data_IF_800590582835
#
_entry.id   IF_800590582835
#
_cell.length_a   1.000
_cell.length_b   1.000
_cell.length_c   1.000
_cell.angle_alpha   90.00
_cell.angle_beta   90.00
_cell.angle_gamma   90.00
#
_symmetry.space_group_name_H-M   'P 1'
#
loop_
_entity.id
_entity.type
_entity.pdbx_description
1 polymer ?
#
# COMPACT_ATOMS: atom_id res chain seq x y z
N UNK A 1 19.66 11.63 -10.48
CA UNK A 1 19.48 13.13 -10.89
C UNK A 1 20.04 13.83 -10.31
N UNK A 2 20.89 14.63 -11.12
CA UNK A 2 22.13 15.91 -10.58
C UNK A 2 21.49 17.36 -9.74
N UNK A 3 22.21 17.89 -9.24
CA UNK A 3 21.73 19.41 -8.73
C UNK A 3 21.28 19.91 -9.69
N UNK A 4 19.67 20.09 -8.97
CA UNK A 4 19.12 21.11 -9.97
C UNK A 4 18.27 20.73 -11.61
N UNK A 5 18.30 18.76 -11.25
CA UNK A 5 17.50 18.48 -12.10
C UNK A 5 15.90 18.11 -11.34
N UNK A 6 15.13 19.10 -12.37
CA UNK A 6 13.58 18.58 -11.60
C UNK A 6 13.18 17.22 -12.18
N UNK A 7 12.09 16.48 -10.35
CA UNK A 7 11.77 15.54 -10.42
C UNK A 7 10.41 15.45 -10.77
N UNK A 8 9.32 16.40 -11.21
CA UNK A 8 8.71 16.19 -11.75
C UNK A 8 7.75 17.35 -12.12
N UNK A 9 7.38 17.54 -13.63
CA UNK A 9 7.10 19.05 -14.31
C UNK A 9 5.60 18.80 -14.55
N UNK A 10 4.56 19.10 -13.56
CA UNK A 10 3.50 18.30 -13.72
C UNK A 10 2.43 19.39 -13.83
N UNK A 11 1.05 18.97 -14.75
CA UNK A 11 0.07 19.74 -15.23
C UNK A 11 -1.36 19.16 -14.66
N UNK A 12 -2.26 19.81 -13.76
CA UNK A 12 -3.63 18.64 -13.09
C UNK A 12 -4.63 19.34 -13.19
N UNK A 13 -5.62 18.66 -13.12
CA UNK A 13 -6.77 19.71 -12.88
C UNK A 13 -7.95 18.63 -12.04
N UNK A 14 -8.64 19.53 -11.01
CA UNK A 14 -9.48 18.79 -10.05
C UNK A 14 -10.78 19.62 -11.36
N UNK A 15 -12.12 18.28 -11.43
CA UNK A 15 -13.82 19.09 -11.64
C UNK A 15 -14.28 18.01 -10.75
N UNK A 16 -15.82 19.40 -10.38
CA UNK A 16 -16.83 18.83 -9.55
C UNK A 16 -17.93 19.40 -10.52
N UNK A 17 -18.89 18.62 -10.33
CA UNK A 17 -20.12 18.04 -11.02
C UNK A 17 -21.38 17.77 -9.50
N UNK A 18 -21.78 19.22 -9.07
CA UNK A 18 -23.16 18.67 -8.24
C UNK A 18 -24.52 19.36 -8.59
N UNK A 19 -25.31 18.08 -8.74
CA UNK A 19 -26.54 18.16 -9.46
C UNK A 19 -27.67 17.44 -7.90
N UNK A 20 -28.30 19.15 -7.60
CA UNK A 20 -29.09 19.32 -7.00
C UNK A 20 -30.48 19.33 -7.48
N UNK A 21 -31.62 18.30 -6.65
CA UNK A 21 -32.85 18.42 -6.97
C UNK A 21 -33.72 18.95 -5.82
N UNK A 22 -33.47 19.78 -5.10
CA UNK A 22 -33.97 20.45 -3.84
C UNK A 22 -33.46 19.50 -2.20
N UNK A 23 -33.77 18.99 -1.67
CA UNK A 23 -33.32 17.97 -0.59
C UNK A 23 -32.43 16.78 -0.57
N UNK A 24 -31.75 16.59 -2.35
CA UNK A 24 -31.30 15.48 -2.59
C UNK A 24 -30.43 15.94 -3.84
N UNK A 25 -28.78 15.09 -4.00
CA UNK A 25 -28.78 15.70 -5.25
C UNK A 25 -27.63 14.71 -5.32
N UNK A 26 -26.45 14.06 -6.20
CA UNK A 26 -25.67 13.70 -6.54
C UNK A 26 -23.84 14.69 -7.01
N UNK A 27 -22.98 13.93 -6.25
CA UNK A 27 -21.97 15.01 -6.10
C UNK A 27 -20.94 13.75 -7.24
N UNK A 28 -19.97 14.09 -7.74
CA UNK A 28 -18.91 13.48 -8.53
C UNK A 28 -17.61 14.86 -8.71
N UNK A 29 -16.69 14.20 -8.44
CA UNK A 29 -14.82 14.67 -8.80
C UNK A 29 -14.48 13.33 -9.37
N UNK A 30 -14.19 14.43 -11.16
CA UNK A 30 -13.14 13.66 -11.41
C UNK A 30 -11.79 14.44 -11.27
N UNK A 31 -10.40 13.95 -11.41
CA UNK A 31 -9.38 14.65 -11.40
C UNK A 31 -8.35 13.55 -12.50
N UNK A 32 -7.53 14.65 -12.47
CA UNK A 32 -6.24 14.01 -13.90
C UNK A 32 -5.00 15.02 -13.66
N UNK A 33 -3.75 14.24 -14.21
CA UNK A 33 -2.43 14.61 -14.55
C UNK A 33 -2.00 14.21 -15.67
N UNK A 34 -0.96 14.81 -15.74
CA UNK A 34 0.38 14.54 -16.37
C UNK A 34 1.84 15.74 -16.14
N UNK A 35 2.73 14.37 -16.40
CA UNK A 35 4.32 14.88 -15.86
C UNK A 35 4.51 15.07 -17.12
N UNK A 36 5.53 15.92 -17.32
CA UNK A 36 6.01 16.49 -18.34
C UNK A 36 7.76 15.77 -18.53
N UNK A 37 8.08 15.36 -17.03
CA UNK A 37 9.28 15.10 -16.85
C UNK A 37 8.72 13.61 -16.77
N UNK A 38 8.75 12.73 -16.04
CA UNK A 38 8.07 11.47 -16.03
C UNK A 38 7.79 10.59 -17.38
N UNK A 39 6.81 11.38 -18.26
CA UNK A 39 6.15 11.08 -19.39
C UNK A 39 7.39 10.87 -20.79
N UNK A 40 7.90 12.35 -20.73
CA UNK A 40 8.64 13.17 -21.68
C UNK A 40 10.41 12.97 -21.29
N UNK A 41 10.32 12.93 -20.68
CA UNK A 41 12.20 12.86 -20.08
C UNK A 41 12.92 12.03 -19.69
N UNK A 42 14.19 12.27 -20.74
CA UNK A 42 15.33 11.30 -20.78
C UNK A 42 15.83 10.76 -19.44
N UNK A 43 14.83 10.12 -18.85
CA UNK A 43 15.62 9.71 -17.45
C UNK A 43 15.59 7.85 -16.89
N UNK A 44 15.88 7.15 -17.73
CA UNK A 44 15.41 5.68 -17.88
C UNK A 44 16.56 5.33 -16.80
N UNK A 45 15.51 4.60 -15.58
CA UNK A 45 16.76 3.76 -15.44
C UNK A 45 17.28 2.41 -15.35
N UNK A 46 18.62 2.64 -15.47
CA UNK A 46 19.61 1.18 -16.05
C UNK A 46 19.63 0.29 -15.01
N UNK A 47 19.39 -0.48 -15.25
CA UNK A 47 19.84 -1.80 -14.15
C UNK A 47 21.47 -2.25 -14.38
N UNK A 48 22.21 -2.34 -13.52
CA UNK A 48 23.56 -2.51 -13.09
C UNK A 48 23.82 -3.83 -14.15
N UNK A 49 23.93 -4.71 -13.89
CA UNK A 49 23.67 -5.95 -14.36
C UNK A 49 24.06 -5.86 -15.73
N UNK A 50 22.21 -6.14 -16.23
CA UNK A 50 21.87 -6.23 -17.37
C UNK A 50 22.25 -4.95 -18.58
N UNK A 51 22.66 -3.66 -18.09
CA UNK A 51 22.55 -2.58 -18.77
C UNK A 51 21.32 -2.20 -19.24
N UNK A 52 20.45 -3.05 -19.16
CA UNK A 52 18.84 -2.36 -20.00
C UNK A 52 18.25 -1.12 -19.29
N UNK A 53 17.97 -0.74 -19.91
CA UNK A 53 17.20 0.73 -19.59
C UNK A 53 15.48 0.25 -19.25
N UNK A 54 14.95 0.97 -18.44
CA UNK A 54 13.98 0.69 -18.04
C UNK A 54 12.82 1.98 -17.74
N UNK A 55 11.75 2.38 -19.01
CA UNK A 55 10.87 3.88 -17.86
C UNK A 55 9.91 3.55 -17.14
N UNK A 56 10.37 4.27 -15.98
CA UNK A 56 9.11 4.23 -14.67
C UNK A 56 7.71 3.84 -15.62
N UNK A 57 7.57 4.48 -16.38
CA UNK A 57 6.18 5.26 -17.44
C UNK A 57 5.69 3.60 -18.34
N UNK A 58 6.52 2.69 -17.89
CA UNK A 58 5.72 1.69 -18.93
C UNK A 58 5.58 0.94 -18.21
N UNK A 59 5.88 0.65 -16.83
CA UNK A 59 4.23 -0.22 -15.73
C UNK A 59 3.70 0.86 -15.85
N UNK A 60 1.90 0.07 -15.77
CA UNK A 60 1.06 0.45 -15.65
C UNK A 60 0.60 0.95 -14.49
N UNK A 61 0.68 0.08 -13.45
CA UNK A 61 0.56 1.25 -12.21
C UNK A 61 1.51 2.24 -11.86
N UNK A 62 2.80 2.74 -12.08
CA UNK A 62 3.70 3.44 -12.08
C UNK A 62 3.24 4.81 -12.97
N UNK A 63 2.90 4.39 -14.03
CA UNK A 63 1.96 5.39 -15.39
C UNK A 63 1.29 6.02 -14.22
N UNK A 64 -0.03 5.12 -13.78
CA UNK A 64 -1.31 5.85 -13.22
C UNK A 64 -0.84 7.14 -11.99
N UNK A 65 0.22 6.69 -11.46
CA UNK A 65 0.37 7.05 -10.32
C UNK A 65 1.71 8.01 -10.36
N UNK A 66 2.01 8.21 -11.03
CA UNK A 66 3.40 8.62 -11.09
C UNK A 66 3.11 9.58 -12.67
N UNK A 67 2.97 9.77 -13.61
CA UNK A 67 3.06 10.23 -14.78
C UNK A 67 2.07 10.36 -15.83
N UNK A 68 1.01 9.98 -15.56
CA UNK A 68 -0.59 10.76 -16.29
C UNK A 68 -1.55 9.64 -15.72
N UNK A 69 -2.46 10.34 -15.55
CA UNK A 69 -3.86 9.45 -15.49
C UNK A 69 -5.13 10.45 -15.47
N UNK A 70 -6.07 9.58 -15.27
CA UNK A 70 -8.01 10.60 -15.22
C UNK A 70 -8.33 9.73 -14.29
N UNK A 71 -8.82 9.93 -12.97
CA UNK A 71 -9.66 9.01 -12.42
C UNK A 71 -11.01 9.55 -11.55
N UNK A 72 -11.53 8.82 -11.53
CA UNK A 72 -13.22 9.50 -10.54
C UNK A 72 -12.62 8.67 -8.85
N UNK A 73 -12.57 10.19 -8.55
CA UNK A 73 -12.56 10.68 -6.71
C UNK A 73 -14.07 10.11 -6.61
N UNK A 74 -13.99 10.90 -5.82
CA UNK A 74 -15.84 10.65 -5.41
C UNK A 74 -17.07 10.73 -6.36
N UNK A 75 -18.19 10.20 -5.84
CA UNK A 75 -19.37 9.70 -6.71
C UNK A 75 -20.17 9.42 -5.75
N UNK A 76 -21.25 10.05 -5.22
CA UNK A 76 -21.86 9.75 -4.15
C UNK A 76 -23.43 10.64 -4.58
N UNK A 77 -24.60 9.78 -4.33
CA UNK A 77 -25.55 10.47 -3.66
C UNK A 77 -25.84 11.04 -2.57
N UNK A 78 -26.43 12.08 -1.71
CA UNK A 78 -26.47 12.84 -0.88
C UNK A 78 -28.03 13.09 -0.97
N UNK A 79 -28.33 13.33 0.05
CA UNK A 79 -29.85 13.75 1.14
C UNK A 79 -29.92 14.47 2.31
N UNK A 80 -30.56 15.36 2.41
CA UNK A 80 -31.06 16.02 3.57
C UNK A 80 -32.41 15.81 4.14
N UNK A 81 -32.49 15.64 5.21
CA UNK A 81 -34.25 15.59 5.86
C UNK A 81 -34.76 16.02 6.95
N UNK A 82 -35.72 15.67 7.74
CA UNK A 82 -36.13 16.10 8.60
C UNK A 82 -36.42 15.17 9.42
N UNK A 83 -36.83 14.47 10.58
CA UNK A 83 -36.82 13.62 11.48
C UNK A 83 -37.59 13.84 12.90
N UNK A 84 -39.05 14.69 12.33
CA UNK A 84 -39.65 15.75 13.32
C UNK A 84 -38.45 17.18 12.96
N UNK A 85 -37.99 17.08 14.44
CA UNK A 85 -37.42 19.04 14.27
C UNK A 85 -35.95 18.45 14.19
N UNK A 86 -35.57 17.26 13.84
CA UNK A 86 -34.06 17.21 13.92
C UNK A 86 -33.36 16.56 12.27
N UNK A 87 -32.66 17.16 11.93
CA UNK A 87 -31.90 17.24 10.17
C UNK A 87 -31.09 15.92 10.64
N UNK A 88 -31.19 14.88 9.30
CA UNK A 88 -31.00 14.00 8.80
C UNK A 88 -30.07 14.15 7.80
N UNK A 89 -28.80 14.21 7.48
CA UNK A 89 -28.40 13.97 6.56
C UNK A 89 -27.87 12.96 5.88
N UNK A 90 -28.36 11.42 4.74
CA UNK A 90 -27.10 10.51 4.13
C UNK A 90 -26.67 11.43 3.20
N UNK A 91 -25.32 10.44 2.78
CA UNK A 91 -24.41 10.35 1.92
C UNK A 91 -24.48 8.52 1.31
N UNK A 92 -24.17 8.20 -0.05
CA UNK A 92 -24.40 6.71 -0.24
C UNK A 92 -23.36 6.72 -1.40
N UNK A 93 -22.37 6.00 -1.77
CA UNK A 93 -21.36 5.98 -2.14
C UNK A 93 -19.94 5.99 -2.26
N UNK A 94 -19.15 6.88 -3.01
CA UNK A 94 -17.78 6.61 -2.70
C UNK A 94 -17.30 8.20 -2.76
N UNK A 95 -17.02 7.98 -1.71
CA UNK A 95 -16.59 9.54 -0.78
C UNK A 95 -15.37 9.97 0.18
N UNK A 96 -15.32 10.80 0.60
CA UNK A 96 -14.20 10.84 1.67
C UNK A 96 -14.69 11.02 3.34
N UNK A 97 -14.64 10.55 4.53
CA UNK A 97 -14.49 11.31 5.60
C UNK A 97 -13.98 11.27 6.29
N UNK A 98 -13.11 12.97 6.63
CA UNK A 98 -12.02 12.98 7.61
C UNK A 98 -12.55 13.56 8.73
N UNK A 99 -12.47 12.54 10.02
CA UNK A 99 -12.50 12.97 11.28
C UNK A 99 -11.07 13.07 12.26
N UNK A 100 -11.12 13.71 13.05
CA UNK A 100 -10.42 14.21 14.01
C UNK A 100 -9.93 15.59 13.70
N UNK A 101 -8.43 15.70 14.08
CA UNK A 101 -8.21 17.06 14.50
C UNK A 101 -6.71 17.17 13.36
N UNK A 102 -6.46 16.04 13.54
CA UNK A 102 -5.11 15.51 12.99
C UNK A 102 -4.60 15.16 11.62
N UNK A 103 -4.34 16.01 10.67
CA UNK A 103 -4.51 15.61 8.74
C UNK A 103 -3.23 14.29 8.42
N UNK A 104 -1.69 15.10 9.10
CA UNK A 104 -0.66 15.02 8.63
C UNK A 104 0.38 14.08 9.97
N UNK A 105 -0.37 14.18 11.12
CA UNK A 105 0.32 13.00 11.96
C UNK A 105 -0.59 11.77 11.82
N UNK A 106 0.46 10.72 11.85
CA UNK A 106 0.02 9.80 11.81
C UNK A 106 -0.56 9.01 12.98
N UNK A 107 -1.20 7.98 12.68
CA UNK A 107 -1.84 7.88 13.85
C UNK A 107 -3.02 8.21 14.91
N UNK A 108 -3.07 8.93 14.22
CA UNK A 108 -4.63 10.25 14.73
C UNK A 108 -5.81 8.74 14.36
N UNK A 109 -7.05 9.68 14.79
CA UNK A 109 -8.47 9.55 14.26
C UNK A 109 -8.76 9.37 13.16
N UNK A 110 -8.14 10.04 11.97
CA UNK A 110 -8.23 9.96 10.59
C UNK A 110 -7.66 8.70 10.08
N UNK A 111 -8.28 7.64 10.01
CA UNK A 111 -8.39 5.82 9.51
C UNK A 111 -9.29 5.90 8.38
N UNK A 112 -10.12 6.30 8.14
CA UNK A 112 -11.39 5.82 7.26
C UNK A 112 -11.13 5.09 5.91
N UNK A 113 -10.23 6.42 5.05
CA UNK A 113 -9.79 6.78 4.06
C UNK A 113 -8.46 6.56 3.65
N UNK A 114 -7.87 5.60 2.64
CA UNK A 114 -6.63 5.32 1.88
C UNK A 114 -6.06 6.74 1.53
N UNK A 115 -4.70 6.25 1.16
CA UNK A 115 -4.34 7.81 0.80
C UNK A 115 -3.11 7.58 -0.02
N UNK A 116 -2.97 8.16 -0.89
CA UNK A 116 -2.22 8.64 -2.21
C UNK A 116 -1.07 8.83 -1.87
N UNK A 117 -0.46 8.06 -1.40
CA UNK A 117 1.63 8.70 -0.66
C UNK A 117 2.25 9.53 -1.75
N UNK A 118 2.05 8.97 -3.08
CA UNK A 118 3.02 9.49 -4.03
C UNK A 118 2.42 11.58 -4.51
N UNK A 119 1.41 11.18 -4.60
CA UNK A 119 0.08 12.08 -4.33
C UNK A 119 0.66 13.68 -3.65
N UNK A 120 0.61 12.91 -1.85
CA UNK A 120 0.57 13.36 -0.93
C UNK A 120 2.10 14.30 -1.26
N UNK A 121 3.07 13.81 -1.79
CA UNK A 121 4.53 14.53 -1.84
C UNK A 121 4.88 15.16 -3.62
N UNK A 122 3.47 15.24 -4.01
CA UNK A 122 3.71 15.71 -5.27
C UNK A 122 3.19 17.42 -5.16
N UNK A 123 4.54 18.62 -6.15
CA UNK A 123 4.53 19.81 -5.55
C UNK A 123 3.16 20.13 -5.90
N UNK A 124 2.35 20.85 -5.07
CA UNK A 124 1.12 21.74 -5.04
C UNK A 124 -0.07 20.89 -5.02
N UNK A 125 -0.12 19.50 -4.54
CA UNK A 125 -1.30 18.83 -4.04
C UNK A 125 -1.95 19.21 -3.57
N UNK A 126 -3.50 18.87 -3.44
CA UNK A 126 -3.90 19.62 -2.14
C UNK A 126 -4.54 18.47 -1.61
N UNK A 127 -5.37 18.40 -0.18
CA UNK A 127 -6.04 17.53 0.71
C UNK A 127 -6.97 16.38 -0.57
N UNK A 128 -7.98 16.89 -0.57
CA UNK A 128 -8.89 16.30 -1.51
C UNK A 128 -8.07 16.06 -2.47
N UNK A 129 -6.73 15.40 -3.20
CA UNK A 129 -6.28 15.06 -4.05
C UNK A 129 -5.51 13.78 -3.54
N UNK A 130 -5.48 13.96 -2.47
CA UNK A 130 -4.32 12.82 -1.35
C UNK A 130 -5.39 11.54 -0.88
N UNK A 131 -6.75 11.93 -0.60
CA UNK A 131 -7.35 11.23 0.21
C UNK A 131 -8.28 10.41 -0.77
N UNK A 132 -7.86 8.92 -1.17
CA UNK A 132 -8.68 7.82 -1.83
C UNK A 132 -10.30 7.86 -1.43
N UNK A 133 -11.62 8.24 -2.05
CA UNK A 133 -12.41 7.87 -2.04
C UNK A 133 -12.99 6.49 -1.61
N UNK A 134 -13.28 6.06 -0.77
CA UNK A 134 -14.40 4.67 -1.16
C UNK A 134 -15.40 4.43 -0.92
N UNK A 135 -16.31 3.53 -1.12
CA UNK A 135 -17.96 2.76 -1.42
C UNK A 135 -18.32 2.81 0.33
N UNK A 136 -19.21 3.70 0.44
CA UNK A 136 -19.68 3.76 2.30
C UNK A 136 -21.12 4.32 2.03
N UNK A 137 -21.64 3.56 3.46
CA UNK A 137 -22.93 4.51 3.45
C UNK A 137 -22.64 5.53 4.85
N UNK A 138 -23.12 6.82 4.86
CA UNK A 138 -22.53 7.79 5.99
C UNK A 138 -23.74 8.54 6.20
N UNK A 139 -24.36 8.55 7.35
CA UNK A 139 -25.49 9.26 8.07
C UNK A 139 -25.17 10.12 9.15
N UNK A 140 -25.59 11.25 9.39
CA UNK A 140 -25.80 12.01 10.54
C UNK A 140 -27.28 12.81 10.74
N UNK A 141 -27.08 12.94 12.44
CA UNK A 141 -28.54 13.22 13.07
C UNK A 141 -28.02 14.00 13.90
N UNK A 142 -28.77 15.22 13.62
CA UNK A 142 -28.80 16.33 15.33
C UNK A 142 -29.72 15.93 16.04
N UNK A 143 -29.38 15.48 17.42
CA UNK A 143 -30.11 14.67 18.48
C UNK A 143 -31.06 16.21 19.24
N UNK A 144 -30.53 16.88 19.52
CA UNK A 144 -30.27 18.59 19.77
C UNK A 144 -29.94 19.81 19.60
N UNK A 145 -29.82 20.61 19.47
CA UNK A 145 -29.25 22.31 18.84
C UNK A 145 -27.64 21.89 19.09
N UNK A 146 -27.30 21.03 20.26
CA UNK A 146 -25.99 21.21 20.14
C UNK A 146 -25.19 19.61 20.41
N UNK A 147 -25.69 18.73 20.18
CA UNK A 147 -25.39 17.42 20.03
C UNK A 147 -26.02 16.38 18.54
N UNK A 148 -25.00 16.26 18.26
CA UNK A 148 -25.52 15.44 17.18
C UNK A 148 -24.43 13.64 16.92
N UNK A 149 -24.82 13.24 16.22
CA UNK A 149 -24.16 11.64 15.96
C UNK A 149 -24.18 11.03 14.63
N UNK A 150 -22.87 10.78 14.14
CA UNK A 150 -22.93 10.44 12.67
C UNK A 150 -22.26 8.82 13.02
N UNK A 151 -22.32 8.59 11.62
CA UNK A 151 -22.05 7.31 11.15
C UNK A 151 -21.67 6.97 10.02
N UNK A 152 -20.55 5.92 9.28
CA UNK A 152 -20.45 5.31 8.35
C UNK A 152 -20.11 3.60 8.03
N UNK A 153 -20.51 3.22 7.50
CA UNK A 153 -20.12 1.19 7.38
C UNK A 153 -20.12 1.70 6.09
N UNK A 154 -18.21 1.07 6.06
CA UNK A 154 -17.92 0.48 4.45
C UNK A 154 -18.15 -0.61 3.78
N UNK A 155 -18.27 -0.74 2.53
CA UNK A 155 -18.67 -1.65 1.47
C UNK A 155 -17.75 -2.11 0.76
N UNK A 156 -16.38 -0.92 0.54
CA UNK A 156 -15.70 -0.72 -0.03
C UNK A 156 -13.74 -0.82 0.24
N UNK A 157 -12.87 -1.40 0.72
CA UNK A 157 -11.96 -1.83 1.14
C UNK A 157 -10.79 -1.19 -0.39
N UNK A 158 -10.05 -0.41 0.10
CA UNK A 158 -9.18 -0.15 -0.80
C UNK A 158 -7.56 0.22 0.23
N UNK A 159 -6.03 -0.64 -0.50
CA UNK A 159 -5.05 0.04 0.12
C UNK A 159 -4.52 1.64 -0.02
N UNK A 160 -4.06 1.88 0.81
CA UNK A 160 -3.15 3.08 0.65
C UNK A 160 -2.00 3.11 -0.62
N UNK A 161 -1.38 3.58 -1.83
CA UNK A 161 -0.87 3.76 -2.59
C UNK A 161 0.15 3.99 -2.48
N UNK A 162 1.46 3.33 -2.24
CA UNK A 162 2.96 3.49 -1.99
C UNK A 162 3.72 4.23 -3.14
N UNK A 163 4.85 5.34 -2.48
CA UNK A 163 5.01 5.84 -3.48
C UNK A 163 5.98 4.80 -4.79
N UNK A 164 5.89 5.00 -5.57
CA UNK A 164 6.21 4.21 -7.27
C UNK A 164 7.72 3.91 -7.11
N UNK A 165 8.08 2.78 -7.01
CA UNK A 165 9.54 2.04 -6.77
C UNK A 165 10.05 2.97 -8.08
N UNK A 166 11.54 3.54 -7.47
CA UNK A 166 12.36 4.17 -8.15
C UNK A 166 12.49 4.91 -8.31
N UNK A 167 11.13 6.09 -8.39
CA UNK A 167 10.76 7.36 -8.05
C UNK A 167 11.47 8.25 -7.16
N UNK A 168 11.65 9.85 -6.69
CA UNK A 168 12.38 10.24 -5.94
C UNK A 168 12.00 9.93 -4.82
N UNK A 169 11.10 10.10 -4.16
CA UNK A 169 10.33 10.15 -3.34
C UNK A 169 10.39 8.36 -2.78
N UNK A 170 10.62 7.34 -3.30
CA UNK A 170 10.49 6.01 -2.62
C UNK A 170 11.40 5.57 -2.14
N UNK A 171 11.49 5.09 -0.81
CA UNK A 171 12.01 5.12 -0.14
C UNK A 171 12.96 3.60 -0.11
N UNK A 172 12.23 2.63 -0.96
CA UNK A 172 12.60 1.06 -1.31
C UNK A 172 12.05 0.85 -2.36
N UNK A 173 12.58 -0.04 -3.24
CA UNK A 173 12.22 -0.64 -4.59
C UNK A 173 11.17 -1.38 -4.62
N UNK A 174 11.08 -2.38 -3.48
CA UNK A 174 10.41 -3.42 -2.92
C UNK A 174 8.43 -3.55 -2.11
N UNK A 175 8.67 -2.61 -1.59
CA UNK A 175 7.54 -2.48 -1.69
C UNK A 175 6.56 -1.19 -1.91
N UNK A 176 6.72 -0.18 -2.84
CA UNK A 176 6.26 0.21 -3.70
C UNK A 176 5.16 -0.10 -5.25
N UNK A 177 4.27 0.79 -5.64
CA UNK A 177 3.88 0.60 -6.47
C UNK A 177 5.14 0.04 -7.79
N UNK A 178 4.51 -0.74 -8.77
CA UNK A 178 5.38 -0.83 -10.08
C UNK A 178 7.18 -1.53 -9.58
N UNK A 179 6.74 -1.83 -8.72
CA UNK A 179 8.29 -2.37 -7.65
C UNK A 179 8.15 -3.93 -8.34
N UNK A 180 7.21 -4.39 -9.04
CA UNK A 180 7.37 -5.63 -9.21
C UNK A 180 7.70 -5.90 -10.28
N UNK A 181 8.23 -5.15 -11.18
CA UNK A 181 8.99 -5.28 -12.98
C UNK A 181 10.70 -5.49 -12.23
N UNK A 182 10.48 -4.29 -11.21
CA UNK A 182 12.80 -4.79 -11.46
C UNK A 182 12.85 -5.13 -9.73
N UNK A 183 12.01 -5.63 -9.01
CA UNK A 183 13.04 -5.76 -7.74
C UNK A 183 12.43 -7.25 -7.55
N UNK A 184 13.52 -7.86 -7.17
CA UNK A 184 14.07 -9.10 -6.26
C UNK A 184 14.81 -8.59 -5.36
N UNK A 185 14.30 -8.44 -4.22
CA UNK A 185 15.36 -7.87 -2.68
C UNK A 185 16.61 -9.13 -3.20
N UNK A 186 17.75 -8.19 -2.80
CA UNK A 186 19.23 -9.20 -2.57
C UNK A 186 19.08 -9.75 -1.09
N UNK A 187 19.60 -10.81 -0.90
CA UNK A 187 20.22 -11.03 0.61
C UNK A 187 21.50 -10.24 0.15
N UNK A 188 22.18 -10.43 1.47
CA UNK A 188 23.33 -10.13 2.07
C UNK A 188 24.52 -9.80 1.29
N UNK A 189 24.71 -9.76 0.20
CA UNK A 189 25.94 -9.98 -0.93
C UNK A 189 26.70 -8.74 -1.73
N UNK A 190 25.97 -7.78 -1.20
CA UNK A 190 26.22 -6.61 -1.37
C UNK A 190 26.40 -6.14 -3.39
N UNK A 191 25.80 -7.45 -4.03
CA UNK A 191 25.63 -7.85 -5.62
C UNK A 191 24.64 -6.35 -5.73
N UNK A 192 24.68 -5.88 -7.21
CA UNK A 192 23.45 -5.32 -7.30
C UNK A 192 22.37 -6.03 -7.64
N UNK A 193 21.29 -4.96 -7.12
CA UNK A 193 20.00 -5.90 -7.67
C UNK A 193 19.95 -6.82 -9.23
N UNK A 194 19.49 -7.74 -9.09
CA UNK A 194 19.00 -8.26 -10.48
C UNK A 194 17.28 -8.14 -10.57
N UNK A 195 17.26 -7.88 -12.02
CA UNK A 195 15.74 -7.54 -12.28
C UNK A 195 15.20 -8.59 -12.32
N UNK A 196 13.78 -8.44 -12.83
CA UNK A 196 12.97 -9.98 -12.55
C UNK A 196 13.13 -10.56 -14.02
N UNK A 197 13.25 -9.52 -14.83
CA UNK A 197 13.78 -10.45 -16.81
C UNK A 197 15.08 -11.20 -16.30
N UNK A 198 16.26 -10.86 -15.80
CA UNK A 198 17.29 -11.43 -15.75
C UNK A 198 16.97 -13.08 -15.32
N UNK A 199 16.18 -12.79 -13.50
CA UNK A 199 16.42 -14.00 -13.37
C UNK A 199 15.41 -15.03 -13.92
N UNK A 200 13.88 -14.89 -14.47
CA UNK A 200 13.51 -15.55 -14.99
C UNK A 200 14.21 -15.83 -16.52
N UNK A 201 14.64 -15.18 -17.09
CA UNK A 201 15.89 -15.60 -18.19
C UNK A 201 16.87 -16.97 -17.95
N UNK A 202 17.54 -16.58 -16.49
CA UNK A 202 18.28 -17.04 -16.41
C UNK A 202 17.30 -18.96 -15.65
N UNK A 203 16.37 -18.94 -14.84
CA UNK A 203 15.41 -19.86 -14.23
C UNK A 203 15.13 -20.94 -15.36
N UNK A 204 14.34 -20.25 -16.38
CA UNK A 204 13.73 -20.83 -17.59
C UNK A 204 15.12 -21.74 -18.61
N UNK A 205 16.29 -20.85 -18.66
CA UNK A 205 17.40 -21.52 -19.26
C UNK A 205 18.08 -23.31 -18.17
N UNK A 206 17.29 -22.69 -17.22
CA UNK A 206 17.74 -24.10 -16.57
C UNK A 206 17.24 -25.35 -16.67
N UNK A 207 15.28 -24.56 -16.86
CA UNK A 207 14.29 -25.59 -17.04
C UNK A 207 14.82 -26.21 -18.36
N UNK A 208 15.33 -25.17 -19.32
CA UNK A 208 15.72 -26.12 -21.00
C UNK A 208 16.97 -26.92 -20.90
N UNK A 209 18.03 -26.50 -20.08
CA UNK A 209 18.95 -27.62 -19.35
C UNK A 209 18.69 -29.15 -19.53
N UNK A 210 17.44 -28.51 -18.25
CA UNK A 210 16.97 -30.05 -17.58
C UNK A 210 16.04 -31.03 -18.64
N UNK A 211 15.68 -30.14 -19.18
CA UNK A 211 14.70 -30.46 -20.76
C UNK A 211 15.63 -31.49 -22.06
N UNK A 212 16.70 -30.95 -21.67
CA UNK A 212 17.17 -31.37 -22.87
C UNK A 212 18.38 -32.78 -21.79
N UNK A 213 17.89 -33.06 -21.25
CA UNK A 213 18.93 -34.17 -20.63
C UNK A 213 20.14 -33.74 -19.32
N UNK A 214 20.43 -32.99 -19.31
CA UNK A 214 21.43 -32.17 -18.26
C UNK A 214 21.06 -32.61 -16.45
N UNK A 215 21.84 -33.11 -15.93
CA UNK A 215 22.14 -33.56 -15.00
C UNK A 215 21.35 -32.70 -14.02
N UNK A 216 20.72 -33.90 -12.98
CA UNK A 216 19.83 -32.40 -11.94
C UNK A 216 21.09 -31.68 -11.15
N UNK A 217 21.88 -32.91 -10.51
CA UNK A 217 22.89 -32.31 -9.91
C UNK A 217 23.76 -31.56 -10.25
N UNK A 218 24.23 -31.16 -11.32
CA UNK A 218 24.72 -30.07 -12.47
C UNK A 218 24.12 -28.94 -12.19
N UNK A 219 22.77 -28.64 -12.36
CA UNK A 219 22.11 -27.79 -12.18
C UNK A 219 21.84 -27.56 -10.90
N UNK A 220 21.23 -28.31 -9.54
CA UNK A 220 20.97 -27.83 -8.84
C UNK A 220 22.27 -26.46 -8.06
N UNK A 221 23.44 -26.67 -7.99
CA UNK A 221 24.14 -25.85 -7.48
C UNK A 221 24.40 -24.73 -8.68
N UNK A 222 24.16 -24.65 -9.55
CA UNK A 222 23.99 -23.42 -10.04
C UNK A 222 22.99 -22.61 -9.69
N UNK A 223 21.69 -23.34 -10.17
CA UNK A 223 20.31 -22.96 -9.79
C UNK A 223 20.39 -22.47 -7.80
N UNK A 224 21.01 -22.94 -6.89
CA UNK A 224 20.84 -22.19 -6.05
C UNK A 224 21.84 -21.24 -5.57
N UNK A 225 22.22 -20.70 -6.22
CA UNK A 225 23.05 -19.41 -6.20
C UNK A 225 22.09 -18.30 -6.73
N UNK A 226 21.18 -18.42 -6.86
CA UNK A 226 20.48 -17.15 -7.26
C UNK A 226 19.42 -17.28 -5.68
N UNK A 227 18.77 -18.95 -4.95
CA UNK A 227 18.14 -18.61 -4.07
C UNK A 227 19.00 -18.09 -2.62
N UNK A 228 20.06 -18.77 -2.72
CA UNK A 228 21.07 -18.20 -1.51
C UNK A 228 20.86 -16.38 -1.54
N UNK A 229 20.86 -15.75 -2.61
CA UNK A 229 21.61 -14.44 -2.47
C UNK A 229 20.05 -13.49 -2.37
N UNK A 230 18.51 -14.30 -3.14
CA UNK A 230 17.64 -13.24 -3.63
C UNK A 230 16.21 -14.02 -2.58
N UNK A 231 15.52 -12.72 -2.28
CA UNK A 231 14.37 -13.07 -1.82
C UNK A 231 13.05 -12.34 -2.71
N UNK A 232 12.34 -13.35 -3.10
CA UNK A 232 11.18 -12.71 -4.05
C UNK A 232 9.83 -12.14 -3.40
N UNK A 233 9.01 -11.35 -4.13
CA UNK A 233 7.89 -10.76 -3.58
C UNK A 233 6.87 -11.74 -4.63
N UNK A 234 5.81 -12.49 -4.06
CA UNK A 234 4.61 -12.63 -5.47
C UNK A 234 4.20 -11.12 -6.15
N UNK A 235 3.77 -11.42 -6.86
CA UNK A 235 3.92 -10.77 -7.82
C UNK A 235 1.98 -10.61 -8.59
N UNK A 236 1.38 -11.51 -8.08
CA UNK A 236 -0.02 -11.78 -8.29
C UNK A 236 -1.23 -11.11 -7.36
N UNK A 237 -2.36 -10.51 -7.12
CA UNK A 237 -3.28 -10.12 -6.66
C UNK A 237 -3.17 -11.01 -5.43
N UNK A 238 -3.50 -12.10 -5.50
CA UNK A 238 -3.39 -13.23 -4.82
C UNK A 238 -2.35 -13.08 -3.27
N UNK A 239 -0.98 -12.69 -3.66
CA UNK A 239 0.35 -12.52 -3.18
C UNK A 239 0.48 -11.57 -1.73
N UNK A 240 -0.97 -10.65 -2.49
CA UNK A 240 -1.71 -9.62 -1.42
C UNK A 240 -2.90 -9.87 -0.50
N UNK A 241 -2.57 -10.36 0.61
CA UNK A 241 -3.62 -10.75 1.42
C UNK A 241 -4.04 -9.36 1.64
N UNK A 242 -5.05 -8.85 0.98
CA UNK A 242 -6.07 -7.72 1.34
C UNK A 242 -7.16 -8.03 2.45
N UNK A 243 -7.32 -6.44 2.78
CA UNK A 243 -8.50 -6.84 4.01
C UNK A 243 -9.77 -7.37 3.11
N UNK A 244 -10.85 -8.19 4.13
CA UNK A 244 -11.79 -7.59 3.50
C UNK A 244 -12.63 -6.34 3.14
N UNK A 245 -13.54 -6.71 2.31
CA UNK A 245 -14.39 -4.94 1.99
C UNK A 245 -15.07 -4.27 2.90
N UNK A 246 -16.18 -5.59 4.13
CA UNK A 246 -16.66 -5.25 5.25
C UNK A 246 -16.15 -5.53 6.40
N UNK A 247 -16.84 -5.08 7.44
CA UNK A 247 -16.61 -5.00 8.86
C UNK A 247 -16.22 -3.76 9.31
N UNK A 248 -16.09 -2.82 8.09
CA UNK A 248 -15.55 -1.58 8.57
C UNK A 248 -16.62 -0.55 8.71
N UNK A 249 -16.74 0.43 10.46
CA UNK A 249 -17.39 1.03 10.49
C UNK A 249 -16.89 1.66 11.41
N UNK A 250 -17.55 3.56 11.36
CA UNK A 250 -17.39 4.53 12.55
C UNK A 250 -18.68 4.77 13.54
N UNK A 251 -18.53 5.14 14.54
CA UNK A 251 -19.39 6.00 15.11
C UNK A 251 -18.45 7.45 15.61
N UNK A 252 -19.55 8.51 15.63
CA UNK A 252 -18.59 9.72 16.27
C UNK A 252 -20.07 10.76 17.08
N UNK A 253 -20.07 10.97 18.20
CA UNK A 253 -20.74 11.75 18.88
C UNK A 253 -20.46 13.18 18.95
N UNK A 254 -21.07 13.97 18.84
CA UNK A 254 -20.40 15.53 19.00
C UNK A 254 -20.97 16.13 19.45
N UNK A 255 -20.19 17.00 20.76
CA UNK A 255 -21.23 18.06 21.55
C UNK A 255 -20.48 19.75 21.39
N UNK A 256 -21.43 20.39 21.05
CA UNK A 256 -20.89 21.74 20.89
C UNK A 256 -21.07 22.22 22.76
N UNK A 257 -20.18 22.65 23.49
CA UNK A 257 -20.23 23.35 24.92
C UNK A 257 -20.27 24.75 24.66
N UNK A 258 -21.50 25.47 24.16
CA UNK A 258 -21.49 26.86 24.20
C UNK A 258 -20.99 27.61 25.48
N UNK A 259 -21.19 27.07 26.75
CA UNK A 259 -20.45 27.74 28.01
C UNK A 259 -18.83 27.34 28.42
N UNK A 260 -18.01 26.13 27.27
CA UNK A 260 -16.73 26.14 27.21
C UNK A 260 -15.92 26.77 26.20
N UNK A 261 -16.27 28.05 26.07
CA UNK A 261 -15.33 28.43 25.07
C UNK A 261 -16.12 28.21 23.65
N UNK A 262 -17.24 27.70 23.06
CA UNK A 262 -18.04 26.96 22.23
C UNK A 262 -17.06 25.83 21.91
N UNK A 263 -16.23 25.44 22.44
CA UNK A 263 -15.84 24.34 22.08
C UNK A 263 -16.61 23.14 21.71
N UNK A 264 -16.01 22.50 20.53
CA UNK A 264 -16.51 21.21 20.16
C UNK A 264 -16.03 19.96 20.68
N UNK A 265 -16.27 19.25 20.99
CA UNK A 265 -15.61 18.20 21.76
C UNK A 265 -16.65 16.99 21.00
N UNK A 266 -15.33 15.59 20.32
CA UNK A 266 -16.28 14.83 19.61
C UNK A 266 -15.65 13.29 20.34
N UNK A 267 -16.24 12.23 20.60
CA UNK A 267 -16.19 10.92 20.87
C UNK A 267 -15.96 10.16 19.72
N UNK A 268 -15.42 8.94 19.55
CA UNK A 268 -15.17 7.97 18.13
C UNK A 268 -14.77 6.60 18.76
N UNK A 269 -15.81 6.04 17.83
CA UNK A 269 -15.91 4.63 17.78
C UNK A 269 -15.46 3.73 16.45
N UNK A 270 -13.71 3.50 15.93
CA UNK A 270 -14.04 3.12 14.66
C UNK A 270 -13.32 1.52 14.59
N UNK A 271 -14.44 0.94 13.67
CA UNK A 271 -13.79 -0.37 13.65
C UNK A 271 -13.35 -0.21 12.06
N UNK A 272 -11.88 -0.68 11.80
CA UNK A 272 -11.07 -0.18 10.52
C UNK A 272 -10.06 -1.50 10.15
N UNK A 273 -9.72 -1.98 9.17
CA UNK A 273 -8.95 -2.86 8.38
C UNK A 273 -7.86 -2.02 8.21
N UNK A 274 -6.52 -2.39 8.32
CA UNK A 274 -5.53 -1.48 7.98
C UNK A 274 -4.82 -1.24 6.35
N UNK A 275 -5.15 -0.05 6.25
CA UNK A 275 -4.89 0.59 4.49
C UNK A 275 -3.23 0.51 4.22
N UNK A 276 -2.53 -0.23 4.86
CA UNK A 276 -0.97 0.59 5.19
C UNK A 276 -0.51 -1.58 5.13
N UNK A 277 -0.04 -1.68 4.83
CA UNK A 277 0.41 -3.10 4.36
C UNK A 277 1.67 -3.20 5.51
N UNK A 278 1.52 -4.48 6.40
CA UNK A 278 2.57 -5.33 6.93
C UNK A 278 3.30 -6.30 6.14
N UNK A 279 4.44 -6.53 6.34
CA UNK A 279 5.75 -7.45 5.34
C UNK A 279 5.50 -8.67 6.29
N UNK A 280 5.33 -9.60 5.96
CA UNK A 280 5.43 -11.06 6.05
C UNK A 280 6.06 -12.11 5.33
N UNK A 281 6.90 -12.81 5.91
CA UNK A 281 8.02 -13.76 4.87
C UNK A 281 7.40 -14.66 5.36
N UNK A 282 7.89 -15.79 3.99
CA UNK A 282 7.88 -17.10 4.23
C UNK A 282 9.53 -17.72 4.09
N UNK A 283 9.76 -18.43 4.61
CA UNK A 283 11.39 -18.89 4.98
C UNK A 283 11.05 -20.14 3.24
N UNK A 284 12.52 -20.17 2.92
CA UNK A 284 13.01 -21.03 1.94
C UNK A 284 13.19 -22.61 2.52
N UNK A 285 12.71 -23.45 1.52
CA UNK A 285 13.32 -24.84 1.89
C UNK A 285 14.29 -25.59 0.44
N UNK A 286 15.77 -25.28 1.49
CA UNK A 286 16.44 -25.86 1.14
C UNK A 286 16.88 -27.86 1.35
N UNK A 287 15.84 -28.24 1.79
CA UNK A 287 15.63 -29.57 1.58
C UNK A 287 15.75 -30.59 0.20
N UNK A 288 16.39 -31.49 0.40
CA UNK A 288 16.97 -32.28 -0.92
C UNK A 288 15.31 -32.45 -1.70
N UNK A 289 14.56 -32.36 -0.71
CA UNK A 289 13.21 -32.77 -1.58
C UNK A 289 12.64 -31.37 -1.92
N UNK A 290 12.72 -30.23 -1.21
CA UNK A 290 12.38 -29.37 -1.40
C UNK A 290 13.09 -28.39 -3.27
N UNK A 291 14.54 -28.84 -2.91
CA UNK A 291 15.07 -28.44 -4.19
C UNK A 291 14.92 -29.78 -5.18
N UNK A 292 14.25 -30.37 -5.20
CA UNK A 292 13.78 -31.67 -6.01
C UNK A 292 12.64 -31.39 -6.44
N UNK A 293 11.84 -30.81 -5.76
CA UNK A 293 10.25 -29.75 -6.40
C UNK A 293 10.86 -29.51 -7.09
N UNK A 294 11.34 -27.49 -6.86
CA UNK A 294 11.76 -26.68 -7.39
C UNK A 294 12.19 -27.61 -9.00
N UNK A 295 13.77 -27.95 -9.24
CA UNK A 295 14.37 -28.73 -10.23
C UNK A 295 12.96 -29.61 -11.12
N UNK A 296 11.97 -30.15 -10.42
CA UNK A 296 10.91 -31.07 -11.53
C UNK A 296 10.03 -29.84 -11.72
N UNK A 297 9.58 -28.47 -11.26
CA UNK A 297 8.39 -27.62 -11.47
C UNK A 297 9.78 -26.74 -12.91
N UNK A 298 10.87 -26.69 -12.51
CA UNK A 298 11.80 -25.61 -13.74
C UNK A 298 11.52 -26.85 -15.01
N UNK A 299 11.90 -27.60 -14.46
CA UNK A 299 11.67 -29.22 -15.78
C UNK A 299 10.47 -29.25 -16.38
N UNK A 300 9.00 -28.57 -16.31
CA UNK A 300 7.66 -29.13 -16.71
C UNK A 300 7.48 -28.15 -17.21
N UNK A 301 7.79 -26.98 -16.21
CA UNK A 301 7.23 -25.50 -16.71
C UNK A 301 7.76 -24.42 -17.14
N UNK A 302 7.29 -23.13 -17.74
CA UNK A 302 8.37 -21.85 -18.08
C UNK A 302 7.81 -21.07 -16.61
N UNK A 303 8.63 -20.73 -16.30
CA UNK A 303 8.78 -20.03 -15.19
C UNK A 303 8.00 -18.53 -15.45
N UNK A 304 7.38 -17.80 -14.79
CA UNK A 304 6.79 -16.48 -15.36
C UNK A 304 6.31 -15.75 -13.73
N UNK A 305 6.48 -14.47 -14.11
CA UNK A 305 6.06 -13.71 -12.82
C UNK A 305 5.02 -14.07 -11.81
N UNK A 306 4.08 -14.90 -12.84
CA UNK A 306 2.99 -15.42 -11.77
C UNK A 306 3.12 -16.45 -10.92
N UNK A 307 4.19 -17.36 -11.75
CA UNK A 307 4.19 -18.50 -10.81
C UNK A 307 6.39 -18.78 -9.78
N UNK A 308 6.77 -17.86 -9.95
CA UNK A 308 7.74 -17.77 -9.73
C UNK A 308 7.95 -18.25 -7.91
N UNK A 309 6.82 -17.35 -7.13
CA UNK A 309 6.22 -18.56 -6.09
C UNK A 309 6.43 -19.80 -5.79
N UNK A 310 6.18 -20.45 -6.52
CA UNK A 310 6.24 -22.03 -6.21
C UNK A 310 7.47 -22.71 -6.34
N UNK A 311 8.53 -21.80 -6.48
CA UNK A 311 9.93 -22.33 -6.50
C UNK A 311 10.14 -21.91 -5.00
N UNK A 312 9.79 -23.00 -4.00
CA UNK A 312 10.30 -23.03 -2.72
C UNK A 312 11.85 -22.46 -2.31
N UNK A 313 12.71 -22.72 -2.87
CA UNK A 313 13.77 -22.54 -2.25
C UNK A 313 14.17 -20.84 -1.74
N UNK A 314 13.58 -20.00 -2.91
CA UNK A 314 13.22 -18.87 -2.93
C UNK A 314 12.70 -18.22 -0.93
N UNK A 315 13.36 -17.53 -0.48
CA UNK A 315 12.63 -16.83 0.32
C UNK A 315 11.86 -15.50 -0.43
N UNK A 316 10.03 -15.98 0.26
CA UNK A 316 9.16 -14.90 0.00
C UNK A 316 8.65 -13.60 0.87
N UNK A 317 8.64 -13.00 0.32
CA UNK A 317 7.58 -11.89 0.68
C UNK A 317 6.52 -11.56 0.40
N UNK A 318 5.20 -11.00 1.70
CA UNK A 318 3.97 -11.13 1.47
C UNK A 318 3.76 -9.73 2.00
N UNK A 319 2.20 -9.27 1.59
CA UNK A 319 2.09 -7.96 2.32
C UNK A 319 0.45 -8.52 2.92
N UNK A 320 0.25 -8.07 3.83
CA UNK A 320 -0.43 -8.69 4.76
C UNK A 320 -1.60 -6.97 5.66
N UNK A 321 -2.54 -7.29 5.09
CA UNK A 321 -3.47 -6.01 5.99
C UNK A 321 -4.18 -6.70 6.86
N UNK A 322 -3.34 -5.63 8.26
CA UNK A 322 -4.63 -6.72 9.44
C UNK A 322 -6.03 -5.89 9.39
N UNK A 323 -6.89 -6.73 9.86
CA UNK A 323 -8.40 -6.36 10.23
C UNK A 323 -8.77 -5.97 11.43
N UNK A 324 -10.22 -5.66 11.64
CA UNK A 324 -10.48 -5.33 13.21
C UNK A 324 -9.56 -4.86 13.96
N UNK A 325 -9.19 -3.69 13.53
CA UNK A 325 -8.24 -2.61 14.61
C UNK A 325 -9.58 -1.79 14.93
N UNK A 326 -9.52 -1.73 16.22
CA UNK A 326 -10.80 -1.18 17.11
C UNK A 326 -9.94 0.44 17.24
N UNK A 327 -10.44 1.58 16.68
CA UNK A 327 -10.12 2.59 17.76
C UNK A 327 -11.00 3.39 18.79
N UNK A 328 -10.39 3.86 19.56
CA UNK A 328 -11.26 4.58 20.78
C UNK A 328 -10.81 5.93 20.69
N UNK A 329 -11.34 7.08 20.29
CA UNK A 329 -11.00 8.65 20.18
C UNK A 329 -11.60 9.72 20.83
N UNK A 330 -10.78 10.96 21.10
CA UNK A 330 -11.89 11.61 21.46
C UNK A 330 -10.79 13.23 20.96
N UNK A 331 -11.85 14.41 20.51
CA UNK A 331 -11.42 15.04 19.99
C UNK A 331 -11.46 16.72 20.61
N UNK A 332 -11.39 17.15 20.39
CA UNK A 332 -11.64 19.23 20.97
C UNK A 332 -11.26 20.19 19.89
N UNK A 333 -11.99 21.23 19.61
CA UNK A 333 -11.66 22.45 19.10
C UNK A 333 -12.26 23.58 19.58
N UNK A 334 -11.82 24.24 19.63
CA UNK A 334 -11.67 25.59 20.90
C UNK A 334 -11.29 26.88 20.20
N UNK A 335 -11.89 27.95 20.76
CA UNK A 335 -11.32 29.40 20.54
C UNK A 335 -10.88 30.16 21.84
N UNK A 336 -9.54 30.38 22.04
CA UNK A 336 -9.43 30.85 23.15
C UNK A 336 -8.51 32.35 22.97
N UNK A 337 -9.70 33.74 22.82
CA UNK A 337 -9.34 34.64 22.56
C UNK A 337 -9.16 34.47 21.08
N UNK A 338 -7.96 34.87 19.72
CA UNK A 338 -7.83 35.12 19.38
C UNK A 338 -6.51 33.60 18.74
N UNK A 339 -6.66 32.70 19.13
CA UNK A 339 -5.84 31.70 19.20
C UNK A 339 -7.05 30.28 18.75
N UNK A 340 -7.09 29.94 17.62
CA UNK A 340 -7.46 28.35 17.66
C UNK A 340 -6.44 27.57 18.18
N UNK A 341 -7.18 26.25 19.19
CA UNK A 341 -6.20 25.43 19.49
C UNK A 341 -7.26 24.23 19.62
N UNK A 342 -6.65 23.09 18.79
CA UNK A 342 -6.82 21.83 18.92
C UNK A 342 -6.16 20.68 19.21
N UNK A 343 -7.18 19.70 19.56
CA UNK A 343 -6.35 18.58 19.96
C UNK A 343 -6.82 16.82 19.57
N UNK A 344 -6.10 15.89 19.58
CA UNK A 344 -7.12 14.56 19.37
C UNK A 344 -6.34 13.45 20.99
N UNK A 345 -6.99 12.72 20.84
CA UNK A 345 -6.55 11.76 21.52
C UNK A 345 -7.12 10.33 21.25
N UNK A 346 -5.98 9.25 20.28
CA UNK A 346 -6.72 7.98 19.79
C UNK A 346 -5.80 6.65 20.84
N UNK A 347 -6.55 6.02 20.94
CA UNK A 347 -6.59 4.70 21.71
C UNK A 347 -6.77 3.07 21.07
N UNK A 348 -5.59 2.37 20.34
CA UNK A 348 -6.11 1.49 19.37
C UNK A 348 -6.27 0.51 19.86
N UNK A 349 -6.72 -0.80 19.85
CA UNK A 349 -6.91 -2.09 20.33
C UNK A 349 -6.52 -3.00 18.92
N UNK A 350 -5.88 -4.14 19.09
CA UNK A 350 -5.32 -4.92 18.16
C UNK A 350 -4.70 -4.67 17.15
N UNK A 351 -4.20 -3.41 17.12
CA UNK A 351 -2.92 -2.67 16.25
C UNK A 351 -1.71 -3.77 16.11
N UNK A 352 -1.40 -4.49 15.23
CA UNK A 352 -0.34 -5.03 15.12
C UNK A 352 0.96 -4.21 14.42
N UNK A 353 2.13 -4.60 14.73
CA UNK A 353 3.16 -3.70 14.39
C UNK A 353 4.28 -4.16 13.98
N UNK A 354 4.58 -3.54 13.22
CA UNK A 354 5.92 -3.97 12.10
C UNK A 354 7.07 -4.45 12.66
N UNK A 355 7.69 -5.82 12.50
CA UNK A 355 8.80 -6.01 12.91
C UNK A 355 9.65 -5.22 11.91
N UNK A 356 11.14 -4.87 12.19
CA UNK A 356 12.14 -4.14 11.35
C UNK A 356 12.33 -5.24 10.22
N UNK A 357 12.13 -4.76 9.00
CA UNK A 357 12.31 -5.58 7.95
C UNK A 357 13.27 -6.18 7.59
N UNK A 358 14.20 -5.07 7.91
CA UNK A 358 15.68 -6.40 7.83
C UNK A 358 15.74 -7.56 9.01
N UNK A 359 15.88 -7.42 10.03
CA UNK A 359 15.22 -8.35 10.95
C UNK A 359 14.19 -9.53 10.61
N UNK A 360 13.09 -9.21 9.94
CA UNK A 360 11.91 -10.37 9.43
C UNK A 360 13.14 -10.82 7.84
N UNK A 361 13.82 -10.29 7.42
CA UNK A 361 14.32 -10.43 6.20
C UNK A 361 15.47 -11.64 6.91
N UNK A 362 16.35 -11.44 7.98
CA UNK A 362 17.42 -12.08 8.12
C UNK A 362 16.76 -13.61 8.97
N UNK A 363 15.50 -13.42 9.55
CA UNK A 363 14.98 -14.55 10.36
C UNK A 363 14.07 -15.35 9.20
N UNK A 364 13.70 -15.09 7.93
CA UNK A 364 12.99 -15.68 6.93
C UNK A 364 14.18 -16.17 6.02
N UNK A 365 15.38 -16.17 6.67
CA UNK A 365 16.37 -16.23 5.27
C UNK A 365 17.80 -17.15 5.75
N UNK A 366 17.28 -18.08 6.86
CA UNK A 366 18.33 -18.55 7.69
C UNK A 366 19.26 -19.76 6.74
N UNK A 367 18.94 -20.39 5.86
CA UNK A 367 19.55 -21.32 5.26
C UNK A 367 20.57 -20.90 3.96
N UNK A 368 19.61 -19.32 3.27
CA UNK A 368 20.39 -18.21 2.83
C UNK A 368 22.26 -17.79 3.54
N UNK A 369 21.78 -17.22 5.00
CA UNK A 369 23.03 -16.92 5.51
C UNK A 369 23.67 -18.05 6.01
N UNK A 370 23.52 -19.51 6.05
CA UNK A 370 23.94 -20.57 6.47
C UNK A 370 25.32 -20.66 4.99
N UNK A 371 24.64 -20.91 3.78
CA UNK A 371 25.16 -21.00 2.82
C UNK A 371 26.35 -19.80 2.63
N UNK A 372 25.87 -18.42 3.24
CA UNK A 372 26.57 -17.62 2.70
C UNK A 372 28.09 -17.33 3.49
N UNK A 373 27.86 -18.22 4.71
CA UNK A 373 28.73 -18.55 5.12
C UNK A 373 28.94 -17.32 6.65
N UNK A 374 27.61 -16.29 6.40
CA UNK A 374 27.77 -15.48 7.92
C UNK A 374 27.07 -15.90 9.07
N UNK A 375 26.14 -17.08 8.74
CA UNK A 375 25.62 -17.41 9.91
C UNK A 375 25.39 -19.34 9.38
N UNK A 376 26.78 -19.84 9.99
CA UNK A 376 26.85 -21.27 10.03
C UNK A 376 25.69 -21.94 11.23
N UNK A 377 25.71 -21.58 11.65
CA UNK A 377 24.69 -21.90 12.83
C UNK A 377 23.56 -22.42 12.49
N UNK A 378 23.07 -21.76 11.68
CA UNK A 378 21.80 -21.79 11.05
C UNK A 378 21.94 -22.69 9.82
N UNK A 379 22.68 -23.57 9.62
CA UNK A 379 22.62 -24.52 8.54
C UNK A 379 21.62 -26.08 9.20
N UNK A 380 20.74 -26.36 8.30
CA UNK A 380 19.49 -27.19 8.50
C UNK A 380 18.29 -26.70 9.18
N UNK A 381 18.30 -24.86 9.66
CA UNK A 381 17.08 -24.21 10.30
C UNK A 381 16.21 -24.33 9.40
N UNK A 382 15.84 -24.78 8.12
CA UNK A 382 15.14 -24.43 7.12
C UNK A 382 13.85 -24.44 6.94
N UNK A 383 12.94 -24.34 8.50
CA UNK A 383 11.69 -24.03 8.73
C UNK A 383 11.32 -23.58 10.23
N UNK A 384 11.62 -22.23 9.66
CA UNK A 384 10.90 -21.41 11.00
C UNK A 384 9.39 -21.26 11.12
N UNK A 385 8.44 -22.20 10.39
CA UNK A 385 6.85 -21.98 10.63
C UNK A 385 6.83 -21.51 11.77
#
# INVERSE_FOLDING_TARGET
HDPGDAFATQISGTHELDINFGDYGFFARGFWFYDFEQMDGDRPYSNPITGNQYDLCQDPEAEDLLCTDVRLYDAFFYGDWWIGDKPLTLRVGRQVISWGESTFIQHGINTTNPVDVTRARAPGAELKEVFLPVGMVYASLGLTDTVSISGYYQYEWQRSWLPVSGSYFAGNDFAGEGGQRQNIQLGFSGNPDIDLDHLLTALNGYGDLLRSGANPADISQAYLAYPTKVAIRGFSDEAHNDADDQGQYGLRLTWFAENLNETEFSFYHINYHSQRPLISGKTSDFTAEGIGADLAFLASNTVTRDNITELGAFTQSEFFYPEDIKLYGMSFNTNIGTTALAGEFAYRVDEPLQIDDVELLYMGMPEQLANAGLRPDLEGISQLN
#
